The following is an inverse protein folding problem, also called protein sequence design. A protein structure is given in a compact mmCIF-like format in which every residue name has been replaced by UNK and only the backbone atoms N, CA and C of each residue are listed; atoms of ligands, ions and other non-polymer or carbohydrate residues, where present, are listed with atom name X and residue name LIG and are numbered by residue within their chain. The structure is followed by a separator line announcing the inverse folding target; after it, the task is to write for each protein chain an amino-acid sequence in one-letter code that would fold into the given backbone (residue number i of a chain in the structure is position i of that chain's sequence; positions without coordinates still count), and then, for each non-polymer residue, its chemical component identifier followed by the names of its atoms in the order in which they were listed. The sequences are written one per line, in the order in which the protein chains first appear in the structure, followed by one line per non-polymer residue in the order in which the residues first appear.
data_IF_592248396140
#
_entry.id   IF_592248396140
#
_cell.length_a   1.000
_cell.length_b   1.000
_cell.length_c   1.000
_cell.angle_alpha   90.00
_cell.angle_beta   90.00
_cell.angle_gamma   90.00
#
_symmetry.space_group_name_H-M   'P 1'
#
loop_
_entity.id
_entity.type
_entity.pdbx_description
1 polymer ?
#
# COMPACT_ATOMS: atom_id res chain seq x y z
N UNK A 1 2.60 -7.73 2.83
CA UNK A 1 1.61 -7.13 3.34
C UNK A 1 0.29 -6.81 2.44
N UNK A 2 -0.58 -6.00 2.57
CA UNK A 2 -1.69 -5.81 2.16
C UNK A 2 -1.37 -4.05 1.98
N UNK A 3 -2.31 -3.05 0.65
CA UNK A 3 -2.17 -2.31 0.32
C UNK A 3 -3.22 -1.51 0.84
N UNK A 4 -2.85 -0.34 1.75
CA UNK A 4 -3.93 0.19 2.98
C UNK A 4 -2.92 1.86 3.26
N UNK A 5 -3.66 2.58 3.76
CA UNK A 5 -3.04 3.88 4.26
C UNK A 5 -1.68 3.70 4.73
N UNK A 6 -1.06 2.75 5.37
CA UNK A 6 0.06 2.83 5.96
C UNK A 6 0.65 1.82 5.35
N UNK A 7 0.61 1.58 4.19
CA UNK A 7 1.52 0.46 3.35
C UNK A 7 2.53 1.29 2.83
N UNK A 8 2.44 2.31 2.28
CA UNK A 8 3.87 3.20 2.01
C UNK A 8 5.01 3.38 3.27
N UNK A 9 4.92 3.87 4.67
CA UNK A 9 5.48 3.69 5.52
C UNK A 9 6.17 2.34 5.85
N UNK A 10 4.95 1.76 6.29
CA UNK A 10 6.00 0.43 6.56
C UNK A 10 6.41 -0.31 5.53
N UNK A 11 6.02 -0.55 4.43
CA UNK A 11 6.61 -1.42 3.49
C UNK A 11 7.79 -0.60 2.96
N UNK A 12 7.95 1.07 2.94
CA UNK A 12 9.68 1.74 3.34
C UNK A 12 10.57 1.46 4.32
N UNK A 13 9.94 1.12 5.27
CA UNK A 13 11.04 1.16 6.57
C UNK A 13 11.85 -0.61 5.93
N UNK A 14 11.08 -1.45 6.18
CA UNK A 14 11.28 -3.14 5.91
C UNK A 14 11.82 -3.05 4.55
N UNK A 15 11.85 -1.87 3.86
CA UNK A 15 12.87 -2.02 2.50
C UNK A 15 14.38 -1.85 2.72
N UNK A 16 14.28 -0.65 3.93
CA UNK A 16 15.60 0.15 4.07
C UNK A 16 16.04 -0.76 4.78
N UNK A 17 15.62 -1.62 5.79
CA UNK A 17 15.98 -2.63 6.89
C UNK A 17 16.23 -3.91 6.37
N UNK A 18 15.83 -4.03 4.96
CA UNK A 18 16.44 -5.06 3.79
C UNK A 18 15.33 -6.35 3.91
N UNK A 19 14.22 -6.25 4.22
CA UNK A 19 13.12 -7.08 3.88
C UNK A 19 12.86 -7.52 2.52
N UNK A 20 12.99 -8.44 2.06
CA UNK A 20 12.14 -8.59 0.93
C UNK A 20 10.69 -7.86 0.98
N UNK A 21 10.08 -7.10 0.40
CA UNK A 21 8.96 -6.71 1.26
C UNK A 21 7.76 -6.92 -0.60
N UNK A 22 6.37 -6.98 -0.49
CA UNK A 22 5.69 -6.95 -1.56
C UNK A 22 4.12 -6.72 -0.98
N UNK A 23 3.79 -5.82 -1.54
CA UNK A 23 2.24 -4.99 -1.17
C UNK A 23 1.03 -6.01 -2.18
N UNK A 24 0.54 -6.55 -1.72
CA UNK A 24 -0.96 -6.96 -2.18
C UNK A 24 -2.18 -6.18 -2.62
N UNK A 25 -2.39 -6.27 -3.57
CA UNK A 25 -3.46 -5.73 -3.99
C UNK A 25 -5.06 -6.59 -3.35
N UNK A 26 -5.79 -5.42 -2.62
CA UNK A 26 -6.72 -5.94 -1.41
C UNK A 26 -7.29 -6.55 -2.08
N UNK A 27 -8.23 -5.80 -3.28
CA UNK A 27 -9.61 -6.39 -3.79
C UNK A 27 -9.28 -8.16 -4.16
N UNK A 28 -8.04 -8.16 -5.13
CA UNK A 28 -7.89 -9.76 -5.10
C UNK A 28 -7.18 -10.72 -4.02
N UNK A 29 -6.66 -9.89 -2.80
CA UNK A 29 -6.64 -10.94 -1.70
C UNK A 29 -7.89 -11.63 -1.08
N UNK A 30 -9.08 -10.27 -1.31
CA UNK A 30 -9.99 -10.22 -0.51
C UNK A 30 -11.22 -11.39 -1.15
N UNK A 31 -10.66 -11.50 -3.02
CA UNK A 31 -11.43 -12.28 -3.56
C UNK A 31 -11.15 -13.81 -3.85
N UNK A 32 -10.07 -13.83 -3.57
CA UNK A 32 -9.30 -15.18 -3.15
C UNK A 32 -9.29 -16.25 -2.18
N UNK A 33 -9.70 -15.34 -1.15
CA UNK A 33 -10.68 -15.77 0.59
C UNK A 33 -11.87 -15.79 0.93
N UNK A 34 -12.62 -14.94 -0.67
CA UNK A 34 -13.90 -15.36 -0.89
C UNK A 34 -14.70 -16.92 -0.93
N UNK A 35 -14.04 -17.46 -1.30
CA UNK A 35 -14.57 -18.82 -1.26
C UNK A 35 -14.24 -19.96 0.05
N UNK A 36 -13.40 -19.06 1.27
CA UNK A 36 -13.19 -20.26 2.36
C UNK A 36 -14.87 -19.88 3.18
N UNK A 37 -15.40 -21.24 3.74
CA UNK A 37 -16.51 -21.09 3.92
C UNK A 37 -16.87 -20.38 5.57
N UNK A 38 -15.54 -21.13 5.91
CA UNK A 38 -15.63 -19.86 7.49
C UNK A 38 -14.44 -19.27 7.79
N UNK A 39 -14.94 -17.94 8.07
CA UNK A 39 -14.22 -16.89 8.30
C UNK A 39 -13.87 -16.98 9.65
N UNK A 40 -12.72 -16.96 10.01
CA UNK A 40 -12.09 -16.86 10.96
C UNK A 40 -10.58 -15.80 10.97
N UNK A 41 -9.98 -15.11 11.54
CA UNK A 41 -8.91 -14.62 11.31
C UNK A 41 -7.44 -15.27 11.33
N UNK A 42 -7.79 -16.28 11.72
CA UNK A 42 -6.86 -17.46 11.64
C UNK A 42 -7.13 -18.38 10.24
N UNK A 43 -8.10 -18.36 9.63
CA UNK A 43 -8.27 -19.15 8.17
C UNK A 43 -7.57 -18.12 7.39
N UNK A 44 -8.12 -16.60 7.38
CA UNK A 44 -7.60 -15.72 6.42
C UNK A 44 -6.12 -15.78 6.48
N UNK A 45 -5.74 -15.27 7.64
CA UNK A 45 -3.88 -15.64 7.97
C UNK A 45 -3.49 -16.40 7.17
N UNK A 46 -3.89 -17.84 7.17
CA UNK A 46 -3.63 -18.68 6.52
C UNK A 46 -4.17 -18.45 5.37
N UNK A 47 -4.89 -18.22 4.56
CA UNK A 47 -5.37 -18.32 3.03
C UNK A 47 -4.34 -17.21 2.52
N UNK A 48 -3.88 -15.90 3.21
CA UNK A 48 -3.06 -15.33 2.60
C UNK A 48 -1.73 -15.67 2.71
N UNK A 49 -1.31 -16.63 3.89
CA UNK A 49 -0.09 -17.09 3.35
C UNK A 49 0.08 -18.41 2.42
N UNK A 50 -0.75 -19.11 1.80
CA UNK A 50 -1.38 -19.81 0.86
C UNK A 50 -0.91 -18.97 -0.27
N UNK A 51 -1.51 -18.12 -0.56
CA UNK A 51 -1.50 -16.98 -1.46
C UNK A 51 -0.29 -16.30 -2.05
N UNK A 52 0.45 -15.63 -0.75
CA UNK A 52 1.50 -15.33 -1.05
C UNK A 52 2.79 -16.64 -1.57
N UNK A 53 2.51 -18.16 -1.30
CA UNK A 53 3.74 -19.04 -1.37
C UNK A 53 3.07 -19.06 -3.25
N UNK A 54 2.26 -19.29 -3.32
CA UNK A 54 1.89 -20.03 -4.59
C UNK A 54 1.86 -18.75 -5.85
N UNK A 55 2.35 -17.51 -5.17
CA UNK A 55 2.66 -16.26 -5.79
C UNK A 55 0.81 -15.86 -7.09
N UNK A 56 0.22 -16.27 -6.13
CA UNK A 56 -1.55 -16.27 -6.42
C UNK A 56 -2.22 -14.67 -6.08
N UNK A 57 -1.22 -14.05 -6.42
CA UNK A 57 -1.82 -12.40 -6.06
C UNK A 57 -1.36 -11.58 -7.15
N UNK A 58 -1.79 -10.16 -7.19
CA UNK A 58 -1.34 -8.91 -8.10
C UNK A 58 -0.66 -8.04 -7.08
N UNK A 59 0.92 -7.89 -7.11
CA UNK A 59 1.45 -6.41 -6.64
C UNK A 59 1.00 -5.32 -7.27
N UNK A 60 1.16 -4.42 -6.20
CA UNK A 60 0.69 -3.15 -6.41
C UNK A 60 2.61 -2.44 -6.18
N UNK A 61 2.22 -1.80 -6.81
CA UNK A 61 3.45 -0.77 -6.47
C UNK A 61 3.49 0.18 -5.33
N UNK A 62 4.28 0.17 -4.60
CA UNK A 62 4.63 1.12 -3.53
C UNK A 62 5.29 2.40 -4.12
N UNK A 63 4.46 2.86 -3.55
CA UNK A 63 5.53 4.83 -3.94
C UNK A 63 6.32 5.10 -2.86
N UNK A 64 7.92 5.09 -3.83
CA UNK A 64 8.79 5.83 -2.76
C UNK A 64 8.23 7.00 -1.77
N UNK A 65 9.67 7.18 -1.02
CA UNK A 65 8.80 8.33 -0.04
C UNK A 65 9.60 9.35 -0.37
N UNK A 66 10.49 9.41 -1.20
CA UNK A 66 10.95 10.60 -2.11
C UNK A 66 10.23 11.54 -3.00
N UNK A 67 9.14 10.27 -4.05
CA UNK A 67 8.16 10.69 -4.67
C UNK A 67 7.00 11.38 -3.97
N UNK A 68 6.85 10.79 -3.00
CA UNK A 68 5.35 11.16 -1.95
C UNK A 68 6.01 12.80 -1.54
N UNK A 69 6.84 12.85 -0.90
CA UNK A 69 7.86 14.09 -0.21
C UNK A 69 7.76 15.37 -1.65
N UNK A 70 8.04 14.23 -2.67
CA UNK A 70 8.03 15.97 -3.62
C UNK A 70 6.73 16.21 -4.61
N UNK A 71 6.02 14.94 -4.60
CA UNK A 71 4.35 15.21 -4.79
C UNK A 71 3.76 16.57 -3.56
N UNK A 72 4.16 16.17 -2.73
CA UNK A 72 3.54 17.00 -1.08
C UNK A 72 4.15 18.34 -1.67
N UNK A 73 5.57 18.99 -1.32
CA UNK A 73 6.05 20.09 -1.83
C UNK A 73 5.39 20.61 -2.91
N UNK A 74 4.95 19.87 -3.92
CA UNK A 74 4.63 20.43 -5.54
C UNK A 74 3.22 21.18 -4.77
N UNK A 75 2.09 20.42 -4.01
CA UNK A 75 0.70 20.71 -3.32
C UNK A 75 0.59 22.10 -2.97
N UNK A 76 1.77 21.85 -2.09
CA UNK A 76 2.17 23.00 -1.21
C UNK A 76 2.51 23.96 -2.01
N UNK A 77 3.42 24.16 -2.92
CA UNK A 77 3.81 25.49 -3.60
C UNK A 77 2.17 25.72 -4.18
N UNK A 78 1.64 25.27 -4.87
CA UNK A 78 0.38 25.03 -5.66
C UNK A 78 -0.67 25.78 -5.02
N UNK A 79 -0.27 25.50 -4.14
CA UNK A 79 -1.81 26.18 -2.44
C UNK A 79 -1.05 27.43 -2.21
N UNK A 80 0.02 27.19 -2.19
CA UNK A 80 0.80 29.30 -1.68
C UNK A 80 0.78 29.61 -2.49
N UNK A 81 0.75 29.67 -4.04
CA UNK A 81 0.66 30.67 -4.48
C UNK A 81 -0.47 30.83 -5.21
N UNK A 82 -2.08 29.95 -5.37
CA UNK A 82 -2.76 30.21 -5.20
C UNK A 82 -3.66 31.04 -4.09
N UNK A 83 -3.54 30.86 -2.77
CA UNK A 83 -3.30 32.07 -1.81
C UNK A 83 -2.91 32.96 -1.96
N UNK A 84 -1.46 33.56 -2.68
CA UNK A 84 -1.55 34.98 -2.82
C UNK A 84 -2.06 35.63 -4.02
N UNK A 85 -2.40 35.33 -5.27
CA UNK A 85 -2.69 35.57 -6.22
C UNK A 85 -4.58 35.94 -5.81
N UNK A 86 -5.01 35.34 -4.44
CA UNK A 86 -6.57 35.60 -4.14
C UNK A 86 -6.44 36.59 -3.05
N UNK A 87 -4.85 36.96 -2.41
CA UNK A 87 -5.17 38.66 -1.34
C UNK A 87 -4.78 39.23 -2.49
N UNK A 88 -3.99 39.57 -3.78
CA UNK A 88 -4.61 40.69 -4.76
C UNK A 88 -5.81 40.95 -5.07
#
# INVERSE_FOLDING_TARGET
MEAGATSEWIGGHLVDEGFPVVCLETRHVKAALGAMTVKTDRNDAQGIAQIVRTSWFKAVHLKSAAGQRLRTLTAARKAAVTAVNANE
#
